data_IF_183397002544
#
_entry.id   IF_183397002544
#
_cell.length_a   1.000
_cell.length_b   1.000
_cell.length_c   1.000
_cell.angle_alpha   90.00
_cell.angle_beta   90.00
_cell.angle_gamma   90.00
#
_symmetry.space_group_name_H-M   'P 1'
#
loop_
_entity.id
_entity.type
_entity.pdbx_description
1 polymer ?
#
# COMPACT_ATOMS: atom_id res chain seq x y z
N UNK A 1 35.28 2.52 -23.87
CA UNK A 1 35.18 2.00 -22.83
C UNK A 1 33.72 1.62 -22.11
N UNK A 2 32.71 2.29 -22.31
CA UNK A 2 31.47 2.41 -22.16
C UNK A 2 30.91 1.37 -23.04
N UNK A 3 31.12 0.83 -23.92
CA UNK A 3 30.26 -0.03 -25.30
C UNK A 3 31.03 -1.41 -24.78
N UNK A 4 32.29 -1.17 -24.64
CA UNK A 4 32.41 -2.59 -23.64
C UNK A 4 32.01 -2.83 -22.60
N UNK A 5 31.45 -2.03 -21.52
CA UNK A 5 30.98 -2.55 -20.22
C UNK A 5 29.64 -2.99 -20.75
N UNK A 6 28.87 -1.96 -21.52
CA UNK A 6 27.35 -2.39 -21.80
C UNK A 6 27.10 -3.68 -22.27
N UNK A 7 28.14 -4.23 -23.45
CA UNK A 7 28.16 -5.65 -24.30
C UNK A 7 28.36 -6.48 -23.26
N UNK A 8 29.53 -6.44 -22.02
CA UNK A 8 29.78 -7.33 -20.86
C UNK A 8 27.98 -7.66 -20.07
N UNK A 9 27.82 -6.31 -19.61
CA UNK A 9 26.83 -6.67 -19.17
C UNK A 9 25.82 -7.11 -19.78
N UNK A 10 24.97 -7.36 -21.20
CA UNK A 10 24.12 -7.67 -21.89
C UNK A 10 24.46 -9.46 -21.71
N UNK A 11 25.67 -9.24 -22.01
CA UNK A 11 26.24 -11.15 -22.12
C UNK A 11 26.23 -11.41 -20.89
N UNK A 12 26.44 -10.65 -19.64
CA UNK A 12 25.91 -11.16 -18.41
C UNK A 12 24.42 -11.45 -18.23
N UNK A 13 23.44 -10.75 -18.64
CA UNK A 13 21.91 -10.65 -18.38
C UNK A 13 21.72 -12.16 -19.00
N UNK A 14 21.89 -12.20 -20.54
CA UNK A 14 21.75 -13.33 -21.10
C UNK A 14 22.03 -14.22 -20.77
N UNK A 15 23.44 -14.66 -20.03
CA UNK A 15 23.65 -16.01 -19.57
C UNK A 15 22.90 -16.19 -18.27
N UNK A 16 22.60 -15.08 -17.19
CA UNK A 16 21.87 -15.61 -16.20
C UNK A 16 20.66 -15.78 -16.56
N UNK A 17 19.81 -15.36 -17.55
CA UNK A 17 18.19 -14.96 -17.89
C UNK A 17 18.42 -17.14 -18.44
N UNK A 18 19.00 -17.12 -19.25
CA UNK A 18 19.30 -18.69 -19.74
C UNK A 18 19.80 -19.65 -18.32
N UNK A 19 20.20 -19.68 -17.08
CA UNK A 19 20.25 -20.46 -16.34
C UNK A 19 19.73 -19.77 -14.80
N UNK A 20 18.48 -19.18 -14.93
CA UNK A 20 17.91 -18.81 -13.93
C UNK A 20 17.99 -19.82 -12.71
N UNK A 21 17.17 -21.00 -12.77
CA UNK A 21 17.09 -21.80 -11.82
C UNK A 21 18.40 -22.28 -11.20
N UNK A 22 19.49 -22.62 -12.00
CA UNK A 22 20.61 -22.73 -11.18
C UNK A 22 21.16 -21.60 -10.77
N UNK A 23 21.14 -20.33 -10.82
CA UNK A 23 21.91 -18.65 -10.38
C UNK A 23 20.91 -19.03 -9.38
N UNK A 24 19.87 -19.16 -9.20
CA UNK A 24 18.79 -18.99 -8.21
C UNK A 24 19.50 -19.90 -6.86
N UNK A 25 19.86 -21.09 -7.08
CA UNK A 25 20.29 -21.74 -6.28
C UNK A 25 21.48 -21.89 -5.66
N UNK A 26 22.32 -21.33 -6.55
CA UNK A 26 23.57 -20.89 -6.22
C UNK A 26 23.74 -19.19 -5.26
N UNK A 27 22.71 -18.40 -5.38
CA UNK A 27 22.34 -16.96 -4.46
C UNK A 27 22.07 -18.16 -3.19
N UNK A 28 20.66 -18.82 -2.80
CA UNK A 28 20.47 -19.07 -1.83
C UNK A 28 21.67 -19.81 -1.23
N UNK A 29 22.36 -20.69 -1.49
CA UNK A 29 23.05 -21.31 -1.30
C UNK A 29 24.43 -20.58 -0.20
N UNK A 30 24.67 -19.34 -1.02
CA UNK A 30 25.60 -18.34 -0.64
C UNK A 30 25.16 -17.62 0.34
N UNK A 31 23.78 -17.52 0.55
CA UNK A 31 23.34 -17.01 1.85
C UNK A 31 23.11 -17.78 2.99
N UNK A 32 22.77 -18.87 2.73
CA UNK A 32 22.33 -20.18 3.63
C UNK A 32 23.76 -20.54 4.31
N UNK A 33 24.58 -20.33 3.76
CA UNK A 33 26.23 -20.96 4.21
C UNK A 33 26.53 -20.18 5.37
N UNK A 34 27.20 -18.75 5.05
CA UNK A 34 27.30 -17.76 5.88
C UNK A 34 26.36 -17.54 7.30
N UNK A 35 25.08 -17.69 7.15
CA UNK A 35 23.86 -17.44 8.27
C UNK A 35 23.56 -18.18 9.08
N UNK A 36 24.04 -19.65 8.71
CA UNK A 36 23.66 -20.88 9.41
C UNK A 36 23.54 -21.16 10.76
N UNK A 37 23.93 -20.49 11.33
CA UNK A 37 24.13 -20.15 13.06
C UNK A 37 23.62 -19.20 13.58
N UNK A 38 22.65 -18.44 12.97
CA UNK A 38 22.15 -17.36 12.97
C UNK A 38 20.77 -18.02 13.72
N UNK A 39 19.98 -17.23 15.22
CA UNK A 39 19.28 -17.28 15.52
C UNK A 39 18.06 -18.02 15.01
N UNK A 40 17.63 -16.99 13.73
CA UNK A 40 16.55 -17.50 12.30
C UNK A 40 16.89 -18.56 11.98
N UNK A 41 17.55 -19.14 11.31
CA UNK A 41 17.97 -20.18 10.74
C UNK A 41 18.21 -21.23 11.55
N UNK A 42 18.39 -21.29 12.91
CA UNK A 42 18.85 -21.99 14.24
C UNK A 42 17.62 -22.40 14.58
N UNK A 43 16.58 -21.23 14.36
CA UNK A 43 15.38 -21.89 14.87
C UNK A 43 14.66 -22.54 13.25
N UNK A 44 14.94 -22.51 12.62
CA UNK A 44 13.77 -23.18 11.11
C UNK A 44 14.80 -24.06 10.75
N UNK A 45 16.09 -24.27 10.99
CA UNK A 45 16.88 -25.26 9.95
C UNK A 45 18.15 -25.70 11.05
N UNK A 46 18.38 -25.52 12.08
CA UNK A 46 18.80 -25.70 13.08
C UNK A 46 20.41 -25.91 12.56
N UNK A 47 21.56 -24.93 11.97
CA UNK A 47 22.45 -24.73 11.19
C UNK A 47 22.80 -25.71 9.93
N UNK A 48 21.53 -26.24 9.73
CA UNK A 48 21.27 -26.78 8.13
C UNK A 48 21.36 -25.61 7.09
N UNK A 49 22.07 -26.06 5.68
CA UNK A 49 21.78 -25.10 4.55
C UNK A 49 21.49 -25.65 3.29
N UNK A 50 20.18 -26.76 3.67
CA UNK A 50 20.07 -27.53 2.38
C UNK A 50 18.51 -26.38 1.63
N UNK A 51 18.58 -26.28 0.64
CA UNK A 51 17.29 -25.88 0.32
C UNK A 51 16.42 -26.54 -0.16
N UNK A 52 15.99 -27.44 0.15
CA UNK A 52 14.63 -28.27 0.33
C UNK A 52 14.26 -28.26 1.70
N UNK A 53 15.06 -28.24 2.84
CA UNK A 53 14.80 -27.64 3.78
C UNK A 53 14.24 -26.34 4.37
N UNK A 54 15.02 -25.45 3.57
CA UNK A 54 14.61 -24.12 3.55
C UNK A 54 12.97 -23.98 3.13
N UNK A 55 12.95 -24.32 1.86
CA UNK A 55 11.38 -24.34 0.98
C UNK A 55 10.46 -25.00 1.89
N UNK A 56 10.45 -25.98 2.84
CA UNK A 56 9.96 -27.20 3.81
C UNK A 56 10.04 -26.05 5.08
N UNK A 57 10.92 -25.60 5.77
CA UNK A 57 10.56 -25.31 7.23
C UNK A 57 10.77 -23.99 7.48
N UNK A 58 11.47 -22.63 6.34
CA UNK A 58 11.26 -21.54 6.86
C UNK A 58 9.87 -20.77 6.31
N UNK A 59 9.20 -20.35 7.14
CA UNK A 59 7.87 -19.56 6.56
C UNK A 59 8.19 -18.21 5.41
N UNK A 60 6.99 -17.84 4.91
CA UNK A 60 6.93 -16.50 4.48
C UNK A 60 6.67 -15.58 5.69
N UNK A 61 7.04 -15.24 5.71
CA UNK A 61 7.11 -14.09 6.51
C UNK A 61 6.41 -12.50 6.06
N UNK A 62 6.13 -11.54 7.40
CA UNK A 62 5.27 -10.40 7.08
C UNK A 62 6.53 -9.84 7.77
N UNK A 63 5.90 -8.03 7.77
CA UNK A 63 6.61 -7.05 9.14
C UNK A 63 6.49 -7.85 10.37
N UNK A 64 5.74 -8.33 10.87
CA UNK A 64 5.10 -8.41 12.02
C UNK A 64 6.03 -9.56 12.81
N UNK A 65 5.65 -10.63 11.94
CA UNK A 65 6.78 -11.67 12.43
C UNK A 65 8.29 -11.92 12.49
N UNK A 66 8.78 -10.68 12.20
CA UNK A 66 9.77 -10.54 12.06
C UNK A 66 10.73 -9.25 13.10
N UNK A 67 9.32 -8.63 13.49
CA UNK A 67 9.27 -7.18 13.86
C UNK A 67 10.48 -7.32 15.27
N UNK A 68 10.07 -8.18 16.41
CA UNK A 68 11.02 -8.90 17.40
C UNK A 68 12.56 -8.41 16.88
N UNK A 69 12.88 -9.58 15.89
CA UNK A 69 14.88 -9.02 15.39
C UNK A 69 14.44 -7.54 14.74
N UNK A 70 14.16 -7.28 14.41
CA UNK A 70 14.22 -5.80 14.13
C UNK A 70 14.40 -4.92 15.45
N UNK A 71 13.15 -4.91 16.01
CA UNK A 71 13.64 -4.28 17.54
C UNK A 71 15.07 -4.72 18.14
N UNK A 72 15.32 -5.92 18.16
CA UNK A 72 16.68 -6.05 19.04
C UNK A 72 18.17 -5.72 18.07
N UNK A 73 17.95 -5.46 16.52
CA UNK A 73 19.29 -5.06 15.93
C UNK A 73 19.02 -3.15 16.43
N UNK A 74 17.68 -2.77 16.34
CA UNK A 74 17.89 -1.02 16.40
C UNK A 74 18.06 -1.04 17.89
N UNK A 75 18.01 -1.94 18.82
CA UNK A 75 18.53 -1.62 20.48
C UNK A 75 20.13 -2.30 20.32
N UNK A 76 20.53 -2.34 19.30
CA UNK A 76 22.21 -2.50 19.43
C UNK A 76 22.83 -4.00 19.71
N UNK A 77 22.03 -4.70 19.64
CA UNK A 77 22.23 -6.08 19.42
C UNK A 77 23.03 -6.63 18.30
N UNK A 78 23.98 -7.48 18.59
CA UNK A 78 24.86 -8.55 17.31
C UNK A 78 24.38 -8.66 16.43
N UNK A 79 24.81 -8.75 15.06
CA UNK A 79 23.69 -8.81 13.90
C UNK A 79 23.58 -10.48 13.41
N UNK A 80 24.54 -11.65 14.55
CA UNK A 80 23.99 -13.06 14.70
C UNK A 80 22.33 -13.74 14.80
N UNK A 81 21.66 -12.33 14.99
CA UNK A 81 20.11 -12.40 15.34
C UNK A 81 19.21 -12.64 13.72
N UNK A 82 19.95 -11.98 12.45
CA UNK A 82 19.27 -12.61 11.49
C UNK A 82 20.14 -12.53 10.48
N UNK A 83 21.19 -12.12 10.38
CA UNK A 83 22.28 -12.22 9.71
C UNK A 83 23.60 -11.91 9.90
N UNK A 84 24.95 -12.30 9.27
CA UNK A 84 26.07 -12.46 9.78
C UNK A 84 26.46 -10.95 9.07
N UNK A 85 25.56 -10.21 8.27
CA UNK A 85 26.09 -9.02 7.88
C UNK A 85 25.27 -7.96 8.72
N UNK A 86 25.95 -7.07 9.05
CA UNK A 86 25.77 -5.75 9.90
C UNK A 86 24.71 -5.20 8.91
N UNK A 87 23.50 -4.85 9.53
CA UNK A 87 22.39 -3.60 9.08
C UNK A 87 22.92 -2.70 9.35
N UNK A 88 24.32 -1.90 9.55
CA UNK A 88 24.74 -0.88 9.42
C UNK A 88 23.87 0.88 9.60
N UNK A 89 22.66 0.30 8.75
CA UNK A 89 21.70 1.52 8.71
C UNK A 89 20.34 1.46 8.06
N UNK A 90 19.80 1.63 9.25
CA UNK A 90 18.00 1.29 8.94
C UNK A 90 17.70 2.66 8.49
N UNK A 91 17.78 3.04 6.95
CA UNK A 91 17.38 4.06 6.17
C UNK A 91 15.48 4.42 7.14
N UNK A 92 15.19 4.98 7.83
CA UNK A 92 14.06 5.97 8.18
C UNK A 92 13.35 6.24 7.04
N UNK A 93 12.23 6.15 6.71
CA UNK A 93 11.22 6.38 5.46
C UNK A 93 11.28 8.02 5.30
N UNK A 94 12.26 8.75 6.19
CA UNK A 94 12.47 9.97 5.96
C UNK A 94 13.75 10.35 5.49
N UNK A 95 13.86 9.21 4.60
CA UNK A 95 15.59 9.67 4.18
C UNK A 95 15.22 9.03 2.51
N UNK A 96 14.23 8.15 1.89
CA UNK A 96 14.12 7.76 0.30
C UNK A 96 14.01 8.54 -0.71
N UNK A 97 14.46 9.60 -0.67
CA UNK A 97 14.82 10.66 -2.09
C UNK A 97 15.52 10.08 -2.95
N UNK A 98 14.52 9.28 -4.41
CA UNK A 98 15.45 9.11 -5.24
C UNK A 98 15.08 7.47 -5.53
N UNK A 99 14.47 7.27 -5.58
CA UNK A 99 14.38 6.27 -7.07
C UNK A 99 13.23 6.01 -7.39
N UNK A 100 12.83 6.29 -8.93
CA UNK A 100 11.94 6.48 -9.45
C UNK A 100 11.66 5.44 -10.44
N UNK A 101 10.79 4.89 -10.84
CA UNK A 101 10.20 3.93 -11.88
C UNK A 101 8.52 4.19 -11.95
N UNK A 102 8.07 4.52 -13.79
CA UNK A 102 7.06 5.06 -14.04
C UNK A 102 5.93 4.20 -14.63
N UNK A 103 5.29 4.75 -14.17
CA UNK A 103 3.63 5.11 -15.30
C UNK A 103 2.80 3.79 -15.93
N UNK A 104 1.40 3.90 -15.60
CA UNK A 104 0.59 3.19 -17.25
C UNK A 104 -0.30 2.64 -16.86
N UNK A 105 -1.39 3.40 -16.91
CA UNK A 105 -3.08 3.04 -16.79
C UNK A 105 -3.92 1.79 -17.04
N UNK A 106 -4.74 1.69 -16.39
CA UNK A 106 -6.16 0.69 -16.72
C UNK A 106 -6.48 -0.31 -17.49
N UNK A 107 -8.17 -0.81 -17.04
CA UNK A 107 -8.31 -1.86 -16.58
C UNK A 107 -9.66 -2.81 -16.80
N UNK A 108 -9.64 -3.93 -15.84
CA UNK A 108 -10.72 -5.18 -15.62
C UNK A 108 -9.86 -7.04 -15.40
N UNK A 109 -11.12 -7.28 -14.66
CA UNK A 109 -11.50 -8.58 -14.12
C UNK A 109 -10.98 -9.95 -14.56
N UNK A 110 -11.33 -11.11 -14.35
CA UNK A 110 -10.31 -11.72 -13.22
C UNK A 110 -9.66 -13.26 -14.15
N UNK A 111 -8.65 -13.50 -13.79
CA UNK A 111 -7.78 -15.05 -13.91
C UNK A 111 -6.18 -14.72 -14.12
N UNK A 112 -6.06 -15.93 -13.36
CA UNK A 112 -4.23 -15.80 -13.44
C UNK A 112 -3.82 -15.85 -12.04
N UNK A 113 -3.37 -16.85 -11.71
CA UNK A 113 -1.96 -16.48 -10.51
C UNK A 113 -2.05 -15.56 -10.25
N UNK A 114 -1.96 -14.72 -8.82
CA UNK A 114 -1.42 -14.34 -7.59
C UNK A 114 -0.25 -14.62 -7.43
N UNK A 115 1.05 -14.15 -8.29
CA UNK A 115 2.60 -14.88 -7.46
C UNK A 115 2.99 -13.61 -6.25
N UNK A 116 2.87 -14.36 -5.53
CA UNK A 116 3.46 -13.70 -4.22
C UNK A 116 5.32 -13.43 -4.18
N UNK A 117 5.49 -12.28 -4.58
CA UNK A 117 6.86 -12.18 -4.34
C UNK A 117 7.48 -11.98 -2.77
N UNK A 118 9.04 -12.73 -3.24
CA UNK A 118 9.91 -13.67 -1.69
C UNK A 118 10.41 -12.90 -2.00
N UNK A 119 11.19 -11.62 -1.36
CA UNK A 119 12.88 -11.47 -0.82
C UNK A 119 13.49 -12.53 0.19
N UNK A 120 14.46 -12.70 -0.62
CA UNK A 120 15.63 -13.25 -0.01
C UNK A 120 16.94 -12.48 -0.41
N UNK A 121 17.35 -11.96 0.84
CA UNK A 121 18.33 -11.03 0.87
C UNK A 121 19.64 -11.18 1.54
N UNK A 122 20.80 -10.95 1.34
CA UNK A 122 21.61 -11.14 2.59
C UNK A 122 21.84 -10.04 3.67
N UNK A 123 20.57 -9.58 3.90
CA UNK A 123 20.62 -8.59 5.31
C UNK A 123 19.14 -8.89 5.78
N UNK A 124 19.42 -10.39 5.67
CA UNK A 124 18.59 -10.79 7.10
C UNK A 124 16.62 -11.15 6.84
N UNK A 125 15.92 -10.70 5.27
CA UNK A 125 14.66 -10.74 4.96
C UNK A 125 14.69 -12.18 3.75
N UNK A 126 14.26 -13.43 4.63
CA UNK A 126 14.25 -14.29 4.19
C UNK A 126 12.77 -15.01 3.85
N UNK A 127 12.37 -15.13 2.87
CA UNK A 127 11.16 -15.03 2.32
C UNK A 127 9.99 -14.30 2.94
N UNK A 128 10.17 -12.52 2.91
CA UNK A 128 9.68 -11.71 3.19
C UNK A 128 8.94 -11.52 2.24
N UNK A 129 7.38 -11.42 2.38
CA UNK A 129 6.45 -10.69 1.29
C UNK A 129 6.39 -9.37 0.94
N UNK A 130 6.91 -9.51 -0.45
CA UNK A 130 6.80 -7.79 -0.50
C UNK A 130 5.47 -7.16 -0.43
N UNK A 131 4.60 -7.40 -1.01
CA UNK A 131 3.03 -7.22 -1.46
C UNK A 131 2.58 -6.83 -2.29
N UNK A 132 3.55 -6.92 -3.39
CA UNK A 132 3.70 -6.34 -4.99
C UNK A 132 2.67 -8.05 -5.47
N UNK A 133 1.83 -7.49 -6.25
CA UNK A 133 1.48 -8.60 -7.24
C UNK A 133 1.91 -7.97 -8.59
N UNK A 134 2.40 -8.57 -9.28
CA UNK A 134 2.99 -8.88 -10.64
C UNK A 134 2.29 -9.94 -11.18
N UNK A 135 1.91 -9.97 -12.70
CA UNK A 135 1.30 -10.95 -13.72
C UNK A 135 2.72 -11.25 -14.78
N UNK A 136 2.80 -12.57 -15.12
CA UNK A 136 3.68 -12.73 -15.72
C UNK A 136 3.05 -12.59 -17.29
N UNK A 137 4.12 -11.91 -17.91
CA UNK A 137 3.40 -11.39 -19.18
C UNK A 137 4.14 -12.27 -20.41
N UNK A 138 5.19 -12.59 -20.16
CA UNK A 138 5.96 -13.21 -21.15
C UNK A 138 7.13 -13.81 -20.10
N UNK A 139 8.47 -14.32 -20.91
CA UNK A 139 9.74 -14.86 -20.15
C UNK A 139 10.61 -14.75 -21.32
N UNK A 140 11.81 -14.52 -20.72
CA UNK A 140 13.14 -14.45 -21.52
C UNK A 140 14.13 -15.10 -20.79
N UNK A 141 14.43 -16.27 -21.99
CA UNK A 141 14.68 -17.58 -22.03
C UNK A 141 14.46 -18.12 -20.74
N UNK A 142 14.52 -18.52 -19.38
CA UNK A 142 13.87 -19.05 -18.27
C UNK A 142 13.74 -18.08 -17.28
N UNK A 143 13.66 -16.99 -17.43
CA UNK A 143 13.30 -15.81 -16.86
C UNK A 143 12.14 -15.30 -16.97
N UNK A 144 11.12 -14.87 -15.97
CA UNK A 144 9.61 -14.31 -16.43
C UNK A 144 9.71 -13.43 -16.60
N UNK A 145 9.10 -12.43 -17.33
CA UNK A 145 8.88 -11.34 -17.72
C UNK A 145 7.64 -10.51 -16.80
N UNK A 146 7.63 -9.15 -16.24
CA UNK A 146 6.68 -8.92 -14.62
C UNK A 146 6.19 -7.73 -15.10
N UNK A 147 4.66 -7.66 -15.12
CA UNK A 147 3.91 -6.75 -15.42
C UNK A 147 3.37 -6.11 -14.12
N UNK A 148 3.85 -4.87 -13.54
CA UNK A 148 3.23 -4.92 -11.84
C UNK A 148 1.59 -4.27 -12.07
N UNK A 149 0.93 -4.95 -11.42
CA UNK A 149 -0.54 -4.78 -10.90
C UNK A 149 -0.63 -3.83 -10.09
N UNK A 150 -0.30 -4.07 -9.28
CA UNK A 150 -0.72 -3.50 -7.37
C UNK A 150 0.51 -3.84 -6.25
N UNK A 151 0.42 -3.07 -5.40
CA UNK A 151 0.51 -3.62 -3.88
C UNK A 151 -0.60 -3.79 -3.18
N UNK A 152 -0.97 -5.13 -2.21
CA UNK A 152 -1.75 -5.62 -1.66
C UNK A 152 -2.29 -4.14 -0.20
N UNK A 153 -3.35 -4.30 -0.28
CA UNK A 153 -3.86 -3.06 0.85
C UNK A 153 -3.41 -1.61 0.70
N UNK A 154 -2.96 -1.10 -0.42
CA UNK A 154 -2.85 0.26 -0.79
C UNK A 154 -4.11 0.61 -1.05
N UNK A 155 -5.12 1.73 -0.99
CA UNK A 155 -5.98 1.95 -1.06
C UNK A 155 -5.99 3.63 -2.18
N UNK A 156 -4.81 4.23 -1.36
CA UNK A 156 -4.59 5.85 -2.03
C UNK A 156 -3.34 5.75 -2.08
N UNK A 157 -2.72 6.76 -3.03
CA UNK A 157 -1.51 7.02 -3.11
C UNK A 157 -1.87 8.69 -4.55
N UNK A 158 -1.06 9.33 -4.56
CA UNK A 158 -0.86 10.83 -5.60
C UNK A 158 0.92 11.02 -5.78
N UNK A 159 1.44 10.68 -4.88
CA UNK A 159 2.92 10.70 -5.23
C UNK A 159 3.57 9.17 -4.10
N UNK A 160 4.57 9.32 -4.36
CA UNK A 160 5.12 8.39 -3.27
C UNK A 160 4.67 8.12 -1.78
N UNK A 161 3.53 8.68 -1.30
CA UNK A 161 2.49 8.34 -0.52
C UNK A 161 1.82 7.33 -0.52
N UNK A 162 1.82 5.81 0.66
CA UNK A 162 1.35 4.93 0.33
C UNK A 162 0.16 5.19 1.64
N UNK A 163 -1.58 5.16 1.41
CA UNK A 163 -1.90 5.14 2.29
C UNK A 163 -2.90 3.29 2.36
N UNK A 164 -3.06 2.69 3.48
CA UNK A 164 -4.12 1.58 3.16
C UNK A 164 -5.08 1.46 3.25
N UNK A 165 -6.09 0.82 3.77
CA UNK A 165 -7.51 0.44 4.25
C UNK A 165 -7.19 1.05 5.44
N UNK A 166 -6.70 0.05 5.98
CA UNK A 166 -6.63 0.10 7.51
C UNK A 166 -5.88 1.42 7.93
N UNK A 167 -4.97 2.43 7.56
CA UNK A 167 -5.08 3.69 7.98
C UNK A 167 -5.82 4.62 7.44
N UNK A 168 -6.28 4.73 6.35
CA UNK A 168 -7.92 5.37 5.92
C UNK A 168 -9.20 5.27 7.18
N UNK A 169 -8.80 4.03 7.67
CA UNK A 169 -9.73 3.85 8.52
C UNK A 169 -9.75 4.26 9.77
N UNK A 170 -8.53 4.23 10.17
CA UNK A 170 -8.06 4.60 11.64
C UNK A 170 -8.17 6.14 11.39
N UNK A 171 -7.49 7.30 10.10
CA UNK A 171 -7.79 8.33 10.31
C UNK A 171 -9.26 8.75 10.28
N UNK A 172 -10.25 8.12 9.52
CA UNK A 172 -11.32 8.57 9.30
C UNK A 172 -12.01 8.42 10.82
N UNK A 173 -11.62 7.12 11.42
CA UNK A 173 -12.25 6.98 13.22
C UNK A 173 -11.59 8.23 14.01
N UNK A 174 -10.47 8.82 13.52
CA UNK A 174 -10.15 10.41 14.98
C UNK A 174 -10.84 11.44 14.51
N UNK A 175 -11.48 11.10 12.99
CA UNK A 175 -12.37 12.49 12.33
C UNK A 175 -13.79 12.12 13.24
N UNK A 176 -14.42 11.40 12.97
CA UNK A 176 -15.59 11.05 13.37
C UNK A 176 -15.99 11.09 15.07
N UNK A 177 -14.57 12.05 15.68
CA UNK A 177 -14.98 12.76 16.76
C UNK A 177 -15.73 14.14 17.01
N UNK A 178 -15.07 14.41 16.13
CA UNK A 178 -15.51 16.09 15.51
C UNK A 178 -16.60 16.33 14.59
N UNK A 179 -17.21 14.58 14.61
CA UNK A 179 -19.00 14.59 14.42
C UNK A 179 -19.86 14.53 15.16
N UNK A 180 -19.48 13.95 16.53
CA UNK A 180 -20.16 13.25 17.55
C UNK A 180 -20.72 14.90 18.44
N UNK A 181 -19.81 16.05 18.70
CA UNK A 181 -21.12 16.66 20.00
C UNK A 181 -21.79 17.63 19.27
N UNK A 182 -22.03 17.30 17.49
CA UNK A 182 -23.18 17.83 16.41
C UNK A 182 -24.19 16.75 16.29
N UNK A 183 -23.79 15.71 17.07
CA UNK A 183 -25.16 14.62 16.19
C UNK A 183 -25.17 14.00 15.68
N UNK A 184 -23.91 14.04 14.64
CA UNK A 184 -23.86 13.38 13.39
C UNK A 184 -23.12 12.03 13.64
N UNK A 185 -23.33 11.40 12.56
CA UNK A 185 -22.94 9.92 12.46
C UNK A 185 -22.15 9.77 11.02
N UNK A 186 -21.04 9.71 10.77
CA UNK A 186 -20.73 9.09 9.61
C UNK A 186 -21.31 7.79 9.47
N UNK A 187 -22.59 7.29 8.13
CA UNK A 187 -22.85 5.92 8.24
C UNK A 187 -22.13 5.37 7.26
N UNK A 188 -21.88 6.01 5.93
CA UNK A 188 -20.88 5.22 4.73
C UNK A 188 -20.10 5.93 4.36
N UNK A 189 -18.99 5.81 4.07
CA UNK A 189 -17.69 6.31 3.45
C UNK A 189 -17.38 5.43 2.47
N UNK A 190 -16.52 6.25 1.08
CA UNK A 190 -15.51 5.64 0.13
C UNK A 190 -14.58 7.39 -0.02
N UNK A 191 -13.35 6.62 -0.79
CA UNK A 191 -12.14 7.49 -1.08
C UNK A 191 -12.18 7.42 -2.61
N UNK A 192 -11.09 8.58 -2.94
CA UNK A 192 -10.44 8.06 -4.58
C UNK A 192 -9.02 8.94 -3.92
N UNK A 193 -8.55 8.63 -5.41
CA UNK A 193 -7.16 9.67 -5.84
C UNK A 193 -7.90 10.46 -6.86
N UNK A 194 -7.69 12.25 -6.53
CA UNK A 194 -8.20 12.85 -7.35
C UNK A 194 -6.63 12.89 -8.08
N UNK A 195 -6.21 12.35 -9.12
CA UNK A 195 -5.13 13.20 -10.21
C UNK A 195 -5.32 14.16 -11.64
N UNK A 196 -6.96 14.25 -11.14
CA UNK A 196 -6.99 15.28 -12.09
C UNK A 196 -6.70 16.97 -11.59
N UNK A 197 -6.65 16.82 -10.65
CA UNK A 197 -6.12 18.39 -9.98
C UNK A 197 -5.08 18.28 -9.96
N UNK A 198 -4.10 19.30 -9.69
CA UNK A 198 -2.71 19.68 -9.97
C UNK A 198 -2.55 20.78 -8.56
N UNK A 199 -1.77 20.11 -7.69
CA UNK A 199 -1.59 18.95 -7.42
C UNK A 199 -2.70 18.30 -7.03
N UNK A 200 -2.67 16.60 -7.37
CA UNK A 200 -3.57 16.19 -6.86
C UNK A 200 -3.98 15.80 -5.58
N UNK A 201 -4.83 15.73 -5.17
CA UNK A 201 -5.11 15.30 -3.60
C UNK A 201 -6.12 13.98 -3.10
N UNK A 202 -6.29 13.56 -2.29
CA UNK A 202 -7.24 12.70 -1.90
C UNK A 202 -8.74 13.56 -1.57
N UNK A 203 -9.56 12.45 -1.96
CA UNK A 203 -11.26 13.03 -2.23
C UNK A 203 -11.96 11.30 -1.13
N UNK A 204 -13.00 11.98 0.08
CA UNK A 204 -13.25 11.18 0.54
C UNK A 204 -14.76 11.78 0.21
N UNK A 205 -15.71 10.36 0.37
CA UNK A 205 -17.19 10.86 0.30
C UNK A 205 -17.83 10.17 1.48
N UNK A 206 -18.40 11.24 2.25
CA UNK A 206 -19.28 11.08 3.65
C UNK A 206 -20.89 10.86 3.48
N UNK A 207 -21.08 9.85 3.30
CA UNK A 207 -22.80 9.78 3.94
C UNK A 207 -23.04 10.26 5.29
N UNK A 208 -23.47 11.31 5.78
CA UNK A 208 -23.93 11.52 7.24
C UNK A 208 -25.59 12.23 7.08
N UNK A 209 -25.38 11.35 8.40
CA UNK A 209 -27.09 11.69 9.37
C UNK A 209 -27.03 12.02 10.53
N UNK A 210 -28.33 13.10 11.15
CA UNK A 210 -28.62 13.06 11.89
C UNK A 210 -29.06 12.13 13.01
N UNK A 211 -28.57 12.18 14.32
CA UNK A 211 -29.19 10.74 15.46
C UNK A 211 -30.48 11.03 15.41
N UNK A 212 -31.03 12.28 16.08
CA UNK A 212 -32.33 12.25 16.18
C UNK A 212 -33.61 12.76 15.41
N UNK A 213 -33.03 13.07 14.00
CA UNK A 213 -34.18 13.78 13.37
C UNK A 213 -34.29 13.25 11.95
N UNK A 214 -35.72 12.92 11.39
CA UNK A 214 -36.17 12.50 9.92
C UNK A 214 -36.50 13.86 8.87
N UNK A 215 -35.33 14.51 9.52
CA UNK A 215 -35.29 16.42 8.77
C UNK A 215 -34.46 16.00 7.51
N UNK A 216 -34.21 16.35 6.29
CA UNK A 216 -33.13 16.37 5.46
C UNK A 216 -32.55 17.32 5.28
N UNK A 217 -33.00 18.50 5.86
CA UNK A 217 -31.88 19.35 6.11
C UNK A 217 -30.96 19.24 6.71
N UNK A 218 -29.65 18.60 6.58
CA UNK A 218 -27.94 18.85 6.70
C UNK A 218 -27.78 20.27 6.52
N UNK A 219 -27.44 20.84 7.83
CA UNK A 219 -26.80 22.04 8.08
C UNK A 219 -25.82 21.92 8.98
N UNK A 220 -24.73 21.69 8.23
CA UNK A 220 -23.53 21.20 7.97
C UNK A 220 -22.33 22.56 8.23
N UNK A 221 -21.74 22.98 9.55
CA UNK A 221 -20.73 23.85 9.84
C UNK A 221 -19.73 23.81 8.85
N UNK A 222 -19.51 24.80 8.16
CA UNK A 222 -18.15 24.41 7.30
C UNK A 222 -16.71 24.24 8.40
N UNK A 223 -16.66 24.71 9.48
CA UNK A 223 -15.62 24.74 10.32
C UNK A 223 -15.32 23.58 11.31
N UNK A 224 -16.60 22.78 11.69
CA UNK A 224 -16.97 21.41 11.70
C UNK A 224 -16.03 20.27 10.79
N UNK A 225 -16.14 20.56 9.36
CA UNK A 225 -15.86 19.87 8.33
C UNK A 225 -14.95 20.21 8.14
N UNK A 226 -14.05 21.32 8.26
CA UNK A 226 -12.87 21.83 7.76
C UNK A 226 -11.85 21.14 9.19
N UNK A 227 -12.04 20.87 10.22
CA UNK A 227 -11.77 19.72 11.35
C UNK A 227 -11.66 19.00 11.12
N UNK A 228 -12.53 18.05 10.46
CA UNK A 228 -12.63 16.46 10.14
C UNK A 228 -11.84 16.25 8.87
N UNK A 229 -11.54 17.50 8.04
CA UNK A 229 -10.93 17.10 7.05
C UNK A 229 -9.39 17.36 7.79
N UNK A 230 -8.71 18.43 8.44
CA UNK A 230 -7.81 18.38 9.14
C UNK A 230 -7.13 16.79 9.89
N UNK A 231 -8.16 16.52 10.75
CA UNK A 231 -7.83 15.46 11.59
C UNK A 231 -7.77 14.03 10.88
N UNK A 232 -8.51 14.22 9.58
CA UNK A 232 -7.88 12.86 8.82
C UNK A 232 -6.41 13.30 8.30
N UNK A 233 -6.13 14.73 8.17
CA UNK A 233 -4.66 14.41 7.54
C UNK A 233 -3.95 14.28 8.46
N UNK A 234 -3.92 14.68 9.67
CA UNK A 234 -3.06 14.69 10.87
C UNK A 234 -3.05 13.43 11.19
N UNK A 235 -3.97 12.57 10.93
CA UNK A 235 -4.21 10.56 11.33
C UNK A 235 -3.17 10.16 10.39
N UNK A 236 -2.74 10.29 9.29
CA UNK A 236 -2.28 9.95 8.12
C UNK A 236 -0.64 9.75 8.16
N UNK A 237 -0.14 9.08 7.60
CA UNK A 237 1.19 8.64 7.43
C UNK A 237 2.16 9.61 7.08
N UNK A 238 3.36 10.22 7.99
CA UNK A 238 4.16 10.77 7.73
C UNK A 238 4.59 11.34 6.29
N UNK A 239 4.68 9.98 5.55
CA UNK A 239 4.87 10.48 3.80
C UNK A 239 3.55 11.19 3.12
N UNK A 240 2.31 11.12 3.49
CA UNK A 240 1.25 12.24 3.17
C UNK A 240 1.72 13.68 3.76
N UNK A 241 1.94 13.50 4.66
CA UNK A 241 2.07 14.86 5.65
C UNK A 241 3.34 15.41 5.24
N UNK A 242 4.00 14.72 4.70
CA UNK A 242 5.68 15.66 4.07
C UNK A 242 5.31 16.22 3.05
N UNK A 243 4.33 15.91 1.62
CA UNK A 243 3.92 16.08 0.32
C UNK A 243 3.18 16.48 0.66
N UNK A 244 1.72 16.51 1.85
CA UNK A 244 1.03 17.76 1.61
C UNK A 244 1.77 18.95 2.33
N UNK A 245 2.99 19.03 2.81
CA UNK A 245 3.75 20.33 3.19
C UNK A 245 4.69 20.80 2.47
N UNK A 246 4.99 20.02 1.32
CA UNK A 246 5.70 19.93 -0.05
C UNK A 246 5.47 20.93 -0.82
N UNK A 247 3.82 20.70 -0.95
CA UNK A 247 2.97 20.91 -2.17
C UNK A 247 2.85 20.03 -3.10
N UNK A 248 3.29 18.80 -2.85
CA UNK A 248 3.03 17.53 -3.81
C UNK A 248 1.67 16.52 -4.15
N UNK A 249 0.87 17.55 -2.50
CA UNK A 249 -0.35 17.13 -2.56
C UNK A 249 -1.03 18.11 -2.12
N UNK A 250 -2.41 17.51 -2.72
CA UNK A 250 -3.50 19.18 -2.72
C UNK A 250 -3.91 18.96 -0.90
N UNK A 251 -5.08 19.79 -1.12
CA UNK A 251 -5.56 19.49 0.54
C UNK A 251 -6.40 18.32 0.92
N UNK A 252 -6.65 17.33 1.39
CA UNK A 252 -8.04 16.62 1.65
C UNK A 252 -9.21 17.34 1.29
N UNK A 253 -9.95 16.60 0.23
CA UNK A 253 -11.61 16.95 0.43
C UNK A 253 -11.81 16.22 0.62
N UNK A 254 -13.18 16.29 1.81
CA UNK A 254 -14.42 16.03 1.98
C UNK A 254 -15.80 16.26 1.16
N UNK A 255 -16.25 15.24 0.00
CA UNK A 255 -17.54 15.70 -0.20
C UNK A 255 -18.52 14.96 0.34
N UNK A 256 -19.69 15.33 0.93
CA UNK A 256 -20.72 14.75 1.78
C UNK A 256 -21.76 14.48 0.75
N UNK A 257 -21.98 13.48 0.47
CA UNK A 257 -23.17 13.06 -0.15
C UNK A 257 -24.65 12.69 0.58
N UNK A 258 -25.76 13.18 -0.31
CA UNK A 258 -27.06 12.81 0.10
C UNK A 258 -27.35 11.24 0.64
N UNK A 259 -28.41 11.26 1.44
CA UNK A 259 -28.47 10.27 2.19
C UNK A 259 -29.06 8.96 1.02
N UNK A 260 -28.35 7.42 1.55
CA UNK A 260 -29.05 6.82 -0.16
C UNK A 260 -28.02 7.19 -1.42
N UNK A 261 -26.94 7.67 -1.60
CA UNK A 261 -26.35 7.70 -2.07
C UNK A 261 -24.99 6.27 -2.70
N UNK A 262 -24.94 6.03 -1.35
CA UNK A 262 -24.04 4.48 -0.93
C UNK A 262 -25.23 3.55 -1.44
N UNK A 263 -26.53 3.69 -1.63
CA UNK A 263 -27.22 2.77 -1.90
C UNK A 263 -27.57 2.35 -3.86
N UNK A 264 -27.61 3.90 -3.93
CA UNK A 264 -27.43 3.81 -5.58
C UNK A 264 -25.91 3.43 -6.26
N UNK A 265 -25.15 3.66 -5.33
CA UNK A 265 -23.84 3.19 -6.02
C UNK A 265 -23.95 1.66 -5.81
N UNK A 266 -24.16 0.73 -4.56
CA UNK A 266 -24.56 -0.71 -4.36
C UNK A 266 -24.71 -1.16 -5.67
N UNK A 267 -26.48 -0.17 -6.19
CA UNK A 267 -27.22 -0.60 -6.97
C UNK A 267 -26.35 -0.75 -8.56
N UNK A 268 -25.50 0.35 -9.00
CA UNK A 268 -24.68 0.30 -10.22
C UNK A 268 -23.75 -1.09 -10.09
N UNK A 269 -22.79 -1.77 -8.50
CA UNK A 269 -22.24 -2.52 -8.61
C UNK A 269 -22.63 -3.87 -8.54
N UNK A 270 -24.21 -4.15 -8.12
CA UNK A 270 -24.92 -4.94 -8.75
C UNK A 270 -25.69 -5.16 -10.04
N UNK A 271 -25.67 -4.05 -10.82
CA UNK A 271 -26.04 -4.57 -12.27
C UNK A 271 -25.23 -5.18 -13.20
N UNK A 272 -23.92 -4.40 -12.66
CA UNK A 272 -22.49 -4.99 -13.00
C UNK A 272 -21.98 -6.58 -12.73
N UNK A 273 -23.21 -7.40 -12.02
CA UNK A 273 -22.87 -8.70 -11.52
C UNK A 273 -22.41 -9.11 -10.32
N UNK A 274 -22.19 -7.93 -9.63
CA UNK A 274 -21.95 -8.20 -7.94
C UNK A 274 -23.27 -8.78 -7.01
N UNK A 275 -23.15 -9.90 -6.63
CA UNK A 275 -24.05 -10.37 -5.62
C UNK A 275 -24.84 -9.76 -4.81
N UNK A 276 -25.75 -8.93 -4.76
CA UNK A 276 -26.49 -7.87 -3.62
C UNK A 276 -26.15 -8.23 -2.03
N UNK A 277 -26.13 -9.54 -1.81
CA UNK A 277 -26.07 -9.97 -0.39
C UNK A 277 -24.53 -9.98 0.41
N UNK A 278 -23.83 -10.14 -0.87
CA UNK A 278 -22.00 -10.22 -0.54
C UNK A 278 -21.60 -8.61 -0.78
N UNK A 279 -22.20 -7.41 -1.50
CA UNK A 279 -22.16 -6.49 -1.29
C UNK A 279 -20.97 -5.54 0.12
N UNK A 280 -19.66 -5.00 -0.30
CA UNK A 280 -19.58 -3.99 0.48
C UNK A 280 -19.22 -2.83 -0.16
N UNK A 281 -19.51 -1.29 0.61
CA UNK A 281 -19.01 -0.68 0.09
C UNK A 281 -17.54 -1.01 -0.27
N UNK A 282 -16.71 -0.38 -1.38
CA UNK A 282 -15.10 -0.09 -1.56
C UNK A 282 -14.78 1.10 -0.75
N UNK A 283 -13.69 0.48 -0.50
CA UNK A 283 -12.96 1.88 0.88
C UNK A 283 -12.22 3.34 -0.09
N UNK A 284 -12.15 2.57 -1.63
CA UNK A 284 -12.05 3.55 -2.83
C UNK A 284 -12.28 2.85 -4.00
N UNK A 285 -12.36 3.76 -4.86
CA UNK A 285 -12.96 3.91 -5.95
C UNK A 285 -12.05 3.71 -6.59
N UNK A 286 -11.99 3.20 -8.36
CA UNK A 286 -11.22 3.47 -9.05
C UNK A 286 -11.88 3.51 -10.50
N UNK A 287 -13.46 3.09 -10.70
CA UNK A 287 -14.17 3.29 -11.81
C UNK A 287 -14.59 4.49 -12.00
N UNK A 288 -15.04 5.83 -13.08
CA UNK A 288 -15.13 7.27 -13.32
C UNK A 288 -16.67 6.74 -13.00
N UNK A 289 -17.26 6.25 -13.49
CA UNK A 289 -18.95 5.94 -13.33
C UNK A 289 -19.58 6.33 -11.97
N UNK A 290 -18.50 5.37 -11.06
CA UNK A 290 -18.99 4.82 -9.92
C UNK A 290 -18.37 6.58 -8.89
N UNK A 291 -17.76 6.74 -9.83
CA UNK A 291 -17.48 8.35 -8.53
C UNK A 291 -18.28 9.41 -9.20
N UNK A 292 -18.72 9.44 -10.70
CA UNK A 292 -19.84 10.18 -10.96
C UNK A 292 -20.91 9.86 -10.20
N UNK A 293 -21.52 8.73 -9.76
CA UNK A 293 -22.61 8.33 -9.07
C UNK A 293 -22.78 9.28 -7.73
N UNK A 294 -21.61 9.15 -7.20
CA UNK A 294 -21.41 9.79 -5.80
C UNK A 294 -21.20 11.69 -6.43
N UNK A 295 -20.41 11.91 -7.22
CA UNK A 295 -20.36 13.26 -7.11
C UNK A 295 -21.57 13.60 -7.86
N UNK A 296 -22.43 13.45 -8.25
CA UNK A 296 -23.97 13.81 -8.56
C UNK A 296 -24.67 14.03 -7.86
N UNK A 297 -24.20 13.69 -6.44
CA UNK A 297 -25.09 13.38 -5.26
C UNK A 297 -24.61 14.31 -4.19
N UNK A 298 -23.40 14.89 -4.55
CA UNK A 298 -22.62 15.82 -3.13
C UNK A 298 -23.61 17.13 -2.94
N UNK A 299 -23.23 17.35 -1.87
CA UNK A 299 -24.17 18.41 -1.02
C UNK A 299 -23.48 19.36 -0.52
N UNK A 300 -22.13 18.66 0.17
CA UNK A 300 -20.96 19.99 0.58
C UNK A 300 -19.54 19.51 -0.15
N UNK A 301 -18.79 20.54 0.05
CA UNK A 301 -17.29 20.55 -0.43
C UNK A 301 -16.75 21.01 1.15
N UNK A 302 -15.62 20.41 1.15
CA UNK A 302 -14.65 20.88 2.50
C UNK A 302 -13.68 20.24 2.20
N UNK A 303 -12.45 21.58 2.81
CA UNK A 303 -11.09 20.86 2.30
C UNK A 303 -9.97 21.23 3.60
N UNK A 304 -9.09 20.53 3.49
CA UNK A 304 -7.89 20.62 5.04
C UNK A 304 -7.89 21.98 4.87
N UNK A 305 -7.89 23.27 5.54
CA UNK A 305 -7.25 24.42 5.77
C UNK A 305 -5.79 24.49 6.57
N UNK A 306 -4.87 24.75 5.37
CA UNK A 306 -3.48 25.50 6.04
C UNK A 306 -2.57 24.19 5.76
N UNK A 307 -1.30 24.23 5.59
CA UNK A 307 0.02 23.47 5.68
C UNK A 307 -0.05 22.64 7.29
N UNK A 308 -0.08 21.27 7.10
CA UNK A 308 0.01 20.70 7.94
C UNK A 308 1.49 21.01 9.08
N UNK A 309 1.46 21.73 9.85
CA UNK A 309 2.48 22.00 10.87
C UNK A 309 3.74 20.49 10.74
#
# INVERSE_FOLDING_TARGET
MEESRIEYLLKKIEEQTSNAGEEQEKILENILKPNAETDYFNKFLHGQTDQQLFKKYVPVVTYQDIKSYIDRIVDGEPPNISSTETITEFIPRNLNNNISSSGGYAPVYPSHLSLDFRLINEIGLYRYRVGDILKVTAFHNKSPKFQFVERQNMVLSIDMDKTSEADLRKAIKAAEIELEPHGFLLTVYSSFADTGSIPGRYVLFWEIKLRDSNTDQLKLDSNTMEQCCRRVEESLDFTYRLFRKMNSIGPLEIRVVKFGAFDELMNFFVSRGAAPLQYKTPCCLKIKEAIEILDSRVVGKFFSIGNLA
#
